data_IF_707738368723
#
_entry.id   IF_707738368723
#
_cell.length_a   1.000
_cell.length_b   1.000
_cell.length_c   1.000
_cell.angle_alpha   90.00
_cell.angle_beta   90.00
_cell.angle_gamma   90.00
#
_symmetry.space_group_name_H-M   'P 1'
#
loop_
_entity.id
_entity.type
_entity.pdbx_description
1 polymer ?
#
# COMPACT_ATOMS: atom_id res chain seq x y z
N UNK A 1 11.45 25.21 28.32
CA UNK A 1 11.81 23.52 28.57
C UNK A 1 10.17 23.30 28.49
N UNK A 2 9.84 22.72 27.46
CA UNK A 2 8.57 21.67 27.87
C UNK A 2 8.67 20.79 28.19
N UNK A 3 7.81 20.41 29.68
CA UNK A 3 8.34 19.08 30.50
C UNK A 3 7.89 18.05 29.82
N UNK A 4 7.95 16.87 29.72
CA UNK A 4 7.62 15.25 29.42
C UNK A 4 5.86 15.00 30.07
N UNK A 5 5.21 15.22 29.53
CA UNK A 5 3.33 14.97 29.75
C UNK A 5 3.70 13.36 30.34
N UNK A 6 3.49 13.42 31.53
CA UNK A 6 3.30 11.93 32.55
C UNK A 6 2.47 10.64 31.56
N UNK A 7 2.63 9.63 31.42
CA UNK A 7 1.95 8.62 30.18
C UNK A 7 0.81 8.31 31.75
N UNK A 8 -0.21 8.47 31.47
CA UNK A 8 -1.20 8.30 32.52
C UNK A 8 -2.43 6.93 32.07
N UNK A 9 -2.99 6.55 33.14
CA UNK A 9 -3.04 4.85 33.48
C UNK A 9 -3.90 4.88 32.12
N UNK A 10 -5.12 5.50 31.29
CA UNK A 10 -5.53 5.39 30.62
C UNK A 10 -4.63 5.40 29.44
N UNK A 11 -3.49 6.13 28.98
CA UNK A 11 -2.47 5.80 27.65
C UNK A 11 -1.93 4.40 27.97
N UNK A 12 -1.58 4.36 29.16
CA UNK A 12 -0.90 2.52 29.17
C UNK A 12 -1.73 1.62 28.88
N UNK A 13 -3.53 1.46 29.31
CA UNK A 13 -4.12 0.77 28.85
C UNK A 13 -4.40 0.68 27.45
N UNK A 14 -4.04 1.44 26.70
CA UNK A 14 -4.49 1.77 25.54
C UNK A 14 -3.61 0.99 24.29
N UNK A 15 -2.17 1.53 25.22
CA UNK A 15 -0.95 1.22 24.38
C UNK A 15 -0.98 -0.59 24.65
N UNK A 16 -1.22 -1.29 25.44
CA UNK A 16 -1.33 -2.49 26.24
C UNK A 16 -2.56 -3.09 24.99
N UNK A 17 -3.85 -2.70 25.02
CA UNK A 17 -4.79 -3.23 24.39
C UNK A 17 -4.17 -3.29 22.60
N UNK A 18 -3.48 -2.07 22.20
CA UNK A 18 -3.18 -1.93 21.13
C UNK A 18 -2.23 -3.27 20.65
N UNK A 19 -1.64 -3.30 21.75
CA UNK A 19 0.14 -4.12 21.70
C UNK A 19 -0.11 -5.96 22.13
N UNK A 20 -1.24 -6.03 22.28
CA UNK A 20 -2.29 -7.56 22.12
C UNK A 20 -3.31 -7.58 21.24
N UNK A 21 -3.43 -6.61 20.65
CA UNK A 21 -3.94 -6.87 19.52
C UNK A 21 -4.01 -7.91 18.58
N UNK A 22 -4.80 -8.68 18.42
CA UNK A 22 -4.88 -9.83 17.60
C UNK A 22 -4.83 -9.52 15.71
N UNK A 23 -3.50 -10.18 14.89
CA UNK A 23 -3.45 -9.65 14.12
C UNK A 23 -3.76 -11.11 13.19
N UNK A 24 -4.59 -11.02 11.95
CA UNK A 24 -4.66 -12.36 11.14
C UNK A 24 -4.36 -11.49 9.87
N UNK A 25 -3.24 -12.91 9.47
CA UNK A 25 -2.53 -12.54 8.03
C UNK A 25 -3.42 -12.38 7.02
N UNK A 26 -2.91 -12.25 6.02
CA UNK A 26 -4.03 -12.06 4.87
C UNK A 26 -4.78 -13.28 4.34
N UNK A 27 -4.07 -14.31 4.25
CA UNK A 27 -4.48 -15.64 3.97
C UNK A 27 -5.66 -16.13 4.93
N UNK A 28 -5.26 -15.53 6.07
CA UNK A 28 -6.40 -15.86 7.61
C UNK A 28 -7.44 -15.41 6.66
N UNK A 29 -7.45 -14.27 6.72
CA UNK A 29 -8.54 -13.10 6.33
C UNK A 29 -9.50 -13.61 4.83
N UNK A 30 -8.50 -14.34 3.94
CA UNK A 30 -9.34 -14.67 2.75
C UNK A 30 -9.87 -16.18 2.94
N UNK A 31 -9.16 -17.06 4.14
CA UNK A 31 -10.07 -18.10 4.51
C UNK A 31 -11.36 -17.97 4.81
N UNK A 32 -11.47 -17.07 6.16
CA UNK A 32 -12.60 -16.94 7.06
C UNK A 32 -13.58 -16.10 5.93
N UNK A 33 -13.20 -15.42 5.17
CA UNK A 33 -14.10 -14.65 3.79
C UNK A 33 -14.44 -16.01 2.98
N UNK A 34 -14.17 -16.74 2.53
CA UNK A 34 -14.12 -17.92 1.55
C UNK A 34 -15.41 -19.06 2.64
N UNK A 35 -15.07 -19.55 3.98
CA UNK A 35 -15.71 -19.94 4.56
C UNK A 35 -17.41 -19.13 4.69
N UNK A 36 -17.90 -18.19 4.78
CA UNK A 36 -18.85 -17.02 4.96
C UNK A 36 -19.16 -17.59 3.25
N UNK A 37 -18.52 -17.62 2.30
CA UNK A 37 -19.07 -17.41 1.26
C UNK A 37 -19.43 -18.84 1.04
N UNK A 38 -19.43 -19.74 1.31
CA UNK A 38 -19.97 -21.43 1.33
C UNK A 38 -21.36 -21.41 2.16
N UNK A 39 -21.87 -20.49 2.96
CA UNK A 39 -22.86 -20.28 3.67
C UNK A 39 -23.55 -21.45 4.52
N UNK A 40 -22.15 -22.35 4.87
CA UNK A 40 -22.52 -23.57 5.96
C UNK A 40 -22.69 -22.78 7.20
N UNK A 41 -22.06 -22.10 7.53
CA UNK A 41 -22.79 -21.07 9.26
C UNK A 41 -23.12 -19.98 8.75
N UNK A 42 -23.93 -19.07 9.82
CA UNK A 42 -24.23 -17.67 10.09
C UNK A 42 -23.43 -16.97 9.95
N UNK A 43 -23.14 -16.02 9.43
CA UNK A 43 -22.01 -14.39 10.03
C UNK A 43 -21.62 -14.21 11.60
N UNK A 44 -22.57 -14.70 12.10
CA UNK A 44 -22.42 -14.78 13.77
C UNK A 44 -21.97 -15.23 14.27
N UNK A 45 -22.11 -16.79 13.77
CA UNK A 45 -21.36 -17.80 13.81
C UNK A 45 -19.99 -17.85 13.79
N UNK A 46 -19.88 -17.42 12.54
CA UNK A 46 -18.44 -17.70 11.62
C UNK A 46 -17.57 -16.07 12.77
N UNK A 47 -18.27 -15.24 13.19
CA UNK A 47 -17.35 -14.12 14.01
C UNK A 47 -16.91 -14.46 15.22
N UNK A 48 -17.82 -15.35 15.84
CA UNK A 48 -17.76 -15.95 17.25
C UNK A 48 -16.50 -17.14 17.26
N UNK A 49 -16.53 -17.88 16.34
CA UNK A 49 -15.74 -18.65 15.92
C UNK A 49 -14.16 -18.71 15.83
N UNK A 50 -14.12 -17.33 14.88
CA UNK A 50 -12.51 -16.76 14.65
C UNK A 50 -12.28 -15.42 15.60
N UNK A 51 -13.40 -15.36 16.79
CA UNK A 51 -12.91 -13.90 17.83
C UNK A 51 -12.89 -12.77 17.18
N UNK A 52 -13.79 -12.65 16.00
CA UNK A 52 -13.67 -10.89 15.56
C UNK A 52 -15.33 -10.49 15.34
N UNK A 53 -14.98 -9.17 15.42
CA UNK A 53 -16.23 -8.50 15.07
C UNK A 53 -16.98 -8.62 13.56
N UNK A 54 -17.86 -8.61 14.03
CA UNK A 54 -19.07 -8.67 12.21
C UNK A 54 -18.61 -7.44 11.61
N UNK A 55 -18.69 -5.97 11.76
CA UNK A 55 -17.91 -4.96 10.94
C UNK A 55 -16.57 -5.31 10.53
N UNK A 56 -15.77 -5.97 11.32
CA UNK A 56 -14.42 -6.09 10.60
C UNK A 56 -14.27 -7.49 9.54
N UNK A 57 -15.36 -8.47 9.94
CA UNK A 57 -15.48 -9.15 8.75
C UNK A 57 -16.22 -8.66 7.90
N UNK A 58 -17.24 -7.69 7.53
CA UNK A 58 -18.13 -7.36 6.81
C UNK A 58 -16.88 -6.21 5.82
N UNK A 59 -16.05 -5.43 6.56
CA UNK A 59 -14.95 -4.96 5.79
C UNK A 59 -14.11 -5.86 5.17
N UNK A 60 -13.16 -7.06 5.28
CA UNK A 60 -12.81 -7.73 4.81
C UNK A 60 -13.70 -8.07 3.20
N UNK A 61 -15.17 -8.83 3.85
CA UNK A 61 -15.95 -8.99 2.91
C UNK A 61 -15.89 -8.58 1.73
N UNK A 62 -16.20 -7.03 1.94
CA UNK A 62 -16.23 -6.23 0.98
C UNK A 62 -15.27 -5.63 -0.06
N UNK A 63 -13.71 -5.68 1.26
CA UNK A 63 -12.39 -5.78 -0.01
C UNK A 63 -12.06 -6.23 -0.88
N UNK A 64 -12.60 -8.25 -0.50
CA UNK A 64 -12.81 -9.05 -1.19
C UNK A 64 -13.21 -9.20 -2.67
N UNK A 65 -14.41 -8.83 -2.55
CA UNK A 65 -15.45 -8.83 -3.68
C UNK A 65 -15.38 -7.71 -4.44
N UNK A 66 -14.69 -6.32 -3.74
CA UNK A 66 -14.80 -5.49 -4.39
C UNK A 66 -13.43 -5.57 -5.38
N UNK A 67 -12.11 -6.17 -4.79
CA UNK A 67 -10.74 -6.75 -5.60
C UNK A 67 -11.49 -7.56 -6.76
N UNK A 68 -12.16 -8.38 -6.25
CA UNK A 68 -12.53 -9.64 -6.99
C UNK A 68 -12.81 -9.22 -8.38
N UNK A 69 -14.34 -8.64 -8.37
CA UNK A 69 -14.89 -7.65 -9.18
C UNK A 69 -14.15 -7.10 -9.88
N UNK A 70 -13.35 -6.08 -9.54
CA UNK A 70 -12.44 -5.29 -10.23
C UNK A 70 -11.54 -6.33 -11.01
N UNK A 71 -10.87 -6.78 -10.72
CA UNK A 71 -9.95 -7.85 -11.20
C UNK A 71 -10.74 -8.34 -12.88
N UNK A 72 -12.31 -9.16 -12.25
CA UNK A 72 -12.56 -9.81 -13.52
C UNK A 72 -13.05 -9.18 -14.30
N UNK A 73 -13.99 -7.72 -13.78
CA UNK A 73 -14.04 -6.50 -15.12
C UNK A 73 -13.27 -6.00 -15.73
N UNK A 74 -11.70 -6.78 -15.95
CA UNK A 74 -10.80 -6.39 -16.80
C UNK A 74 -10.21 -5.07 -15.89
N UNK A 75 -10.39 -4.07 -15.05
CA UNK A 75 -9.50 -2.89 -14.67
C UNK A 75 -8.16 -3.26 -14.23
N UNK A 76 -7.76 -3.15 -14.94
CA UNK A 76 -6.17 -3.56 -15.27
C UNK A 76 -5.65 -2.58 -14.89
N UNK A 77 -5.98 -1.90 -13.88
CA UNK A 77 -4.65 -1.56 -12.12
C UNK A 77 -4.16 -2.96 -12.53
N UNK A 78 -3.01 -3.82 -13.01
CA UNK A 78 -1.62 -4.43 -12.60
C UNK A 78 -0.89 -3.17 -12.34
N UNK A 79 -0.46 -3.16 -11.10
CA UNK A 79 0.39 -3.32 -10.83
C UNK A 79 1.52 -3.18 -11.96
N UNK A 80 2.14 -2.20 -12.74
CA UNK A 80 2.64 -1.97 -13.96
C UNK A 80 3.21 -3.28 -13.92
N UNK A 81 3.15 -3.81 -15.38
CA UNK A 81 3.96 -5.50 -15.67
C UNK A 81 5.26 -5.10 -15.12
N UNK A 82 6.02 -6.20 -15.15
CA UNK A 82 7.32 -5.84 -14.33
C UNK A 82 8.03 -5.25 -15.97
N UNK A 83 7.51 -5.97 -17.14
CA UNK A 83 8.39 -5.25 -18.84
C UNK A 83 7.66 -3.69 -18.65
N UNK A 84 6.66 -3.50 -18.31
CA UNK A 84 6.51 -2.08 -18.77
C UNK A 84 7.04 -1.03 -17.64
N UNK A 85 7.58 -1.43 -16.37
CA UNK A 85 7.75 -0.74 -15.53
C UNK A 85 9.93 -0.61 -15.89
N UNK A 86 9.86 -1.54 -16.69
CA UNK A 86 11.24 -1.93 -16.74
C UNK A 86 11.51 -1.26 -17.81
N UNK A 87 11.03 -0.81 -19.07
CA UNK A 87 11.05 -0.54 -20.15
C UNK A 87 10.36 1.74 -20.14
N UNK A 88 10.02 1.81 -18.70
CA UNK A 88 9.75 2.59 -18.26
C UNK A 88 11.01 3.40 -17.56
N UNK A 89 11.67 2.41 -16.99
CA UNK A 89 13.12 2.50 -16.19
C UNK A 89 13.88 2.74 -17.32
N UNK A 90 14.16 1.97 -18.56
CA UNK A 90 15.08 2.35 -19.30
C UNK A 90 15.04 3.57 -20.10
N UNK A 91 13.88 3.99 -20.55
CA UNK A 91 13.62 5.04 -20.78
C UNK A 91 13.74 6.51 -20.45
N UNK A 92 13.59 6.37 -18.55
CA UNK A 92 14.08 7.50 -17.77
C UNK A 92 15.82 7.13 -17.70
N UNK A 93 16.66 6.66 -17.66
CA UNK A 93 17.91 6.71 -17.98
C UNK A 93 18.13 6.70 -19.07
N UNK A 94 17.60 6.70 -20.16
CA UNK A 94 17.92 7.44 -21.16
C UNK A 94 17.70 8.92 -21.39
N UNK A 95 16.53 9.25 -20.96
CA UNK A 95 16.19 10.83 -20.69
C UNK A 95 16.95 11.33 -20.07
N UNK A 96 17.49 10.64 -18.44
CA UNK A 96 18.75 11.54 -17.93
C UNK A 96 19.98 11.19 -18.38
N UNK A 97 20.29 10.53 -18.94
CA UNK A 97 21.49 10.92 -19.63
C UNK A 97 21.75 11.88 -20.89
N UNK A 98 20.41 12.09 -21.95
CA UNK A 98 20.23 13.42 -22.93
C UNK A 98 20.30 14.13 -22.35
N UNK A 99 19.79 14.76 -21.00
CA UNK A 99 19.62 16.13 -20.00
C UNK A 99 21.16 15.95 -19.80
N UNK A 100 22.00 15.41 -19.06
CA UNK A 100 22.95 15.59 -18.61
C UNK A 100 24.06 16.19 -19.80
N UNK A 101 23.88 15.22 -20.81
CA UNK A 101 24.26 15.71 -22.31
C UNK A 101 24.07 17.38 -22.53
N UNK A 102 23.03 17.64 -22.66
CA UNK A 102 22.48 18.62 -23.11
C UNK A 102 23.19 19.78 -21.99
N UNK A 103 22.84 19.56 -20.75
CA UNK A 103 23.06 20.66 -19.23
C UNK A 103 25.28 21.23 -19.61
N UNK A 104 25.52 20.00 -20.13
CA UNK A 104 26.99 19.91 -20.46
C UNK A 104 27.58 20.98 -21.42
N UNK A 105 26.45 20.44 -22.55
CA UNK A 105 26.71 21.68 -24.21
C UNK A 105 26.36 22.87 -23.52
N UNK A 106 25.31 23.25 -22.85
CA UNK A 106 25.05 24.36 -22.16
C UNK A 106 25.92 25.45 -21.49
N UNK A 107 26.37 24.92 -20.50
CA UNK A 107 27.28 25.32 -20.12
C UNK A 107 29.03 25.59 -20.95
N UNK A 108 29.46 24.61 -21.57
CA UNK A 108 29.95 25.05 -22.52
C UNK A 108 30.19 26.62 -23.50
N UNK A 109 28.90 26.45 -23.67
CA UNK A 109 28.51 27.30 -24.96
C UNK A 109 28.02 28.70 -24.19
N UNK A 110 27.47 28.60 -22.74
CA UNK A 110 27.80 29.45 -22.20
C UNK A 110 28.70 30.32 -21.52
N UNK A 111 29.66 29.61 -20.88
CA UNK A 111 31.09 29.57 -20.36
C UNK A 111 31.88 30.23 -21.98
N UNK A 112 32.15 29.86 -23.03
CA UNK A 112 32.67 30.43 -24.21
C UNK A 112 32.06 31.70 -24.81
N UNK A 113 30.95 32.42 -24.64
CA UNK A 113 29.98 33.31 -24.63
C UNK A 113 30.88 34.24 -23.51
N UNK A 114 30.54 34.32 -22.09
CA UNK A 114 31.04 35.00 -21.21
C UNK A 114 32.60 35.29 -21.55
N UNK A 115 33.39 34.37 -22.16
CA UNK A 115 34.87 34.78 -22.54
C UNK A 115 34.86 35.88 -23.87
N UNK A 116 33.99 35.81 -24.36
CA UNK A 116 34.18 37.15 -25.60
C UNK A 116 33.63 38.06 -25.23
N UNK A 117 32.67 38.35 -24.27
CA UNK A 117 32.44 39.58 -23.41
C UNK A 117 33.31 39.92 -22.60
#
# INVERSE_FOLDING_TARGET
>A
MKTPKKKTAENFIKDIRRNTRRIFSSEQKIQIVMEALRAEMSVAELCRKYSINESQFYKWNKEFLEAGKKRLAGDVTREATSDEVSELKKENQSLKVMIADLVLRYDIVKKSLDMLD
#
